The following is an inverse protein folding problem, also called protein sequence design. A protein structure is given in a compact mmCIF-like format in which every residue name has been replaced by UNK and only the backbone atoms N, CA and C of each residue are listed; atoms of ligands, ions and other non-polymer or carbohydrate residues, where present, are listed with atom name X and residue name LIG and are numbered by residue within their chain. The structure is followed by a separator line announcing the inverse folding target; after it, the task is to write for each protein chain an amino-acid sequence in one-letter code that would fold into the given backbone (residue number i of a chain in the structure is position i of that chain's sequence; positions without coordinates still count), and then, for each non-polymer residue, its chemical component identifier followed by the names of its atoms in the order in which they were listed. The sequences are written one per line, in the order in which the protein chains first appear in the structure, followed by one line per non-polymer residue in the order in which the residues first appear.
data_IF_775966995933
#
_entry.id   IF_775966995933
#
_cell.length_a   1.000
_cell.length_b   1.000
_cell.length_c   1.000
_cell.angle_alpha   90.00
_cell.angle_beta   90.00
_cell.angle_gamma   90.00
#
_symmetry.space_group_name_H-M   'P 1'
#
loop_
_entity.id
_entity.type
_entity.pdbx_description
1 polymer ?
#
# COMPACT_ATOMS: atom_id res chain seq x y z
N UNK A 1 -0.79 3.64 4.89
CA UNK A 1 -1.30 4.36 4.50
C UNK A 1 -1.89 5.39 5.72
N UNK A 2 -1.48 6.61 6.32
CA UNK A 2 -1.36 6.86 7.76
C UNK A 2 -2.44 7.95 7.50
N UNK A 3 -3.10 8.54 8.87
CA UNK A 3 -4.19 9.57 9.27
C UNK A 3 -3.59 10.19 10.34
N UNK A 4 -3.13 11.29 10.48
CA UNK A 4 -3.52 12.50 11.34
C UNK A 4 -4.64 13.23 12.15
N UNK A 5 -4.70 12.91 12.91
CA UNK A 5 -6.03 13.81 14.20
C UNK A 5 -5.73 15.35 14.21
N UNK A 6 -6.67 16.18 13.37
CA UNK A 6 -6.28 17.47 13.65
C UNK A 6 -7.54 18.29 13.47
N UNK A 7 -8.06 19.07 14.77
CA UNK A 7 -9.03 19.37 14.65
C UNK A 7 -10.19 18.85 14.95
N UNK A 8 -10.49 17.70 15.21
CA UNK A 8 -11.63 16.57 16.05
C UNK A 8 -12.24 15.46 14.54
N UNK A 9 -10.60 15.28 13.41
CA UNK A 9 -11.04 14.96 12.26
C UNK A 9 -9.83 13.93 12.30
N UNK A 10 -9.94 12.83 11.41
CA UNK A 10 -8.56 12.29 11.21
C UNK A 10 -8.69 12.45 9.55
N UNK A 11 -7.49 13.26 9.23
CA UNK A 11 -6.74 13.76 7.98
C UNK A 11 -6.13 12.52 7.40
N UNK A 12 -6.09 12.23 6.03
CA UNK A 12 -5.27 11.50 5.17
C UNK A 12 -4.55 11.83 5.37
N UNK A 13 -2.80 11.07 5.43
CA UNK A 13 -1.68 12.05 4.87
C UNK A 13 -0.19 11.18 3.96
N UNK A 14 0.48 11.86 3.53
CA UNK A 14 1.56 11.31 2.85
C UNK A 14 2.54 10.60 4.52
N UNK A 15 2.74 9.64 4.04
CA UNK A 15 3.26 8.40 5.23
C UNK A 15 4.45 7.86 4.57
N UNK A 16 5.93 8.22 4.80
CA UNK A 16 7.02 8.16 4.29
C UNK A 16 7.94 6.84 5.87
N UNK A 17 8.46 6.05 5.05
CA UNK A 17 9.06 5.08 6.12
C UNK A 17 10.22 5.32 5.86
N UNK A 18 11.28 6.09 7.27
CA UNK A 18 12.79 6.24 7.33
C UNK A 18 13.69 4.90 7.60
N UNK A 19 14.94 5.31 7.23
CA UNK A 19 16.14 4.75 7.96
C UNK A 19 15.88 4.49 9.20
N UNK A 20 15.72 3.13 9.94
CA UNK A 20 15.67 2.83 11.62
C UNK A 20 17.20 3.81 11.94
N UNK A 21 16.98 3.80 12.99
CA UNK A 21 18.11 4.10 14.08
C UNK A 21 18.83 3.84 14.98
N UNK A 22 19.68 3.20 15.32
CA UNK A 22 20.43 2.28 16.37
C UNK A 22 19.40 2.65 17.74
N UNK A 23 18.52 1.52 18.08
CA UNK A 23 17.29 1.29 19.36
C UNK A 23 16.05 1.21 18.81
N UNK A 24 15.51 2.05 17.77
CA UNK A 24 14.33 1.34 17.02
C UNK A 24 14.21 0.66 15.48
N UNK A 25 12.86 -0.44 15.95
CA UNK A 25 13.22 -1.61 14.98
C UNK A 25 12.21 -0.47 13.65
N UNK A 26 11.75 0.22 13.64
CA UNK A 26 10.86 0.83 12.91
C UNK A 26 10.37 2.56 12.75
N UNK A 27 10.35 3.14 11.95
CA UNK A 27 10.52 4.75 11.49
C UNK A 27 10.02 5.07 10.52
N UNK A 28 8.25 5.75 11.26
CA UNK A 28 7.10 5.95 10.06
C UNK A 28 7.23 7.81 10.48
N UNK A 29 7.14 8.06 9.27
CA UNK A 29 6.59 9.75 9.76
C UNK A 29 5.24 9.97 8.42
N UNK A 30 4.47 10.59 9.18
CA UNK A 30 2.90 11.14 8.40
C UNK A 30 3.46 12.50 8.49
N UNK A 31 3.10 12.99 7.38
CA UNK A 31 3.23 14.45 7.09
C UNK A 31 1.62 14.68 6.40
N UNK A 32 0.90 15.68 7.08
CA UNK A 32 -0.51 16.66 6.61
C UNK A 32 0.01 18.02 5.93
N UNK A 33 0.30 18.63 4.94
CA UNK A 33 0.52 19.50 4.32
C UNK A 33 -0.44 21.20 4.76
N UNK A 34 -1.58 20.82 4.51
CA UNK A 34 -2.36 21.79 4.58
C UNK A 34 -3.61 20.89 5.69
N UNK A 35 -3.94 21.61 7.07
CA UNK A 35 -5.56 20.73 7.24
C UNK A 35 -6.66 21.55 7.07
N UNK A 36 -7.67 21.04 6.20
CA UNK A 36 -8.72 21.75 5.82
C UNK A 36 -9.26 22.56 6.82
N UNK A 37 -9.30 22.17 8.33
CA UNK A 37 -10.19 23.24 9.48
C UNK A 37 -9.17 24.29 9.98
N UNK A 38 -8.05 24.27 10.44
CA UNK A 38 -7.17 25.47 11.09
C UNK A 38 -6.07 25.53 9.98
N UNK A 39 -6.00 25.24 8.85
CA UNK A 39 -4.81 25.09 7.67
C UNK A 39 -3.23 25.17 8.41
N UNK A 40 -3.21 24.21 9.52
CA UNK A 40 -1.89 24.21 10.16
C UNK A 40 -1.05 22.79 9.13
N UNK A 41 -0.10 22.86 9.04
CA UNK A 41 1.10 22.23 8.40
C UNK A 41 1.07 20.94 9.96
N UNK A 42 1.19 19.75 9.69
CA UNK A 42 1.17 18.24 10.75
C UNK A 42 2.50 17.42 10.26
N UNK A 43 3.62 17.21 11.25
CA UNK A 43 4.37 16.11 11.18
C UNK A 43 4.39 15.50 12.15
N UNK A 44 4.01 13.68 12.34
CA UNK A 44 3.77 13.35 13.03
C UNK A 44 5.07 11.82 12.70
N UNK A 45 6.12 11.72 13.74
CA UNK A 45 7.06 10.41 13.28
C UNK A 45 6.56 9.74 14.53
N UNK A 46 5.94 8.32 14.53
CA UNK A 46 6.17 6.88 15.33
C UNK A 46 6.92 6.25 15.21
N UNK A 47 7.79 6.09 16.35
CA UNK A 47 9.05 5.10 16.40
C UNK A 47 8.47 4.32 16.94
N UNK A 48 9.35 2.40 16.73
CA UNK A 48 9.09 1.43 17.61
C UNK A 48 10.41 1.01 17.56
N UNK A 49 10.43 0.71 18.94
CA UNK A 49 11.49 0.60 20.18
C UNK A 49 11.87 -1.17 19.92
N UNK A 50 12.81 -2.20 20.14
CA UNK A 50 12.97 -3.64 20.40
C UNK A 50 11.93 -4.58 21.04
N UNK A 51 11.31 -3.42 22.06
CA UNK A 51 10.40 -4.21 23.24
C UNK A 51 8.93 -3.63 22.73
N UNK A 52 8.40 -3.09 21.88
CA UNK A 52 7.40 -2.63 21.63
C UNK A 52 6.46 -1.31 21.85
N UNK A 53 7.64 -0.82 22.26
CA UNK A 53 7.45 0.72 22.59
C UNK A 53 6.90 1.42 21.82
N UNK A 54 5.92 2.19 22.05
CA UNK A 54 5.97 3.64 21.26
C UNK A 54 5.91 4.70 21.19
N UNK A 55 6.95 5.52 20.99
CA UNK A 55 6.99 6.76 21.21
C UNK A 55 6.79 7.44 19.31
N UNK A 56 5.99 9.08 19.76
CA UNK A 56 4.75 9.73 19.04
C UNK A 56 5.92 11.18 19.02
N UNK A 57 6.36 11.44 18.12
CA UNK A 57 6.79 13.07 17.88
C UNK A 57 6.01 13.74 17.04
N UNK A 58 5.03 14.45 17.60
CA UNK A 58 4.33 15.56 16.72
C UNK A 58 4.80 17.02 16.45
N UNK A 59 4.72 17.63 15.48
CA UNK A 59 5.12 18.95 15.11
C UNK A 59 4.42 19.55 14.17
N UNK A 60 3.96 21.16 14.45
CA UNK A 60 3.05 21.62 13.48
C UNK A 60 4.23 23.21 13.17
N UNK A 61 3.34 23.27 12.05
CA UNK A 61 3.27 24.77 11.26
C UNK A 61 5.22 24.82 10.89
N UNK A 62 5.89 25.86 11.24
CA UNK A 62 7.06 26.00 10.89
C UNK A 62 8.47 24.74 11.42
N UNK A 63 7.65 24.73 12.59
CA UNK A 63 8.45 23.39 13.08
C UNK A 63 8.26 21.90 12.28
N UNK A 64 6.93 21.84 11.83
CA UNK A 64 6.70 20.78 11.11
C UNK A 64 7.91 20.81 9.91
N UNK A 65 7.37 22.21 9.38
CA UNK A 65 8.61 21.97 7.96
C UNK A 65 9.88 22.02 8.12
N UNK A 66 10.75 22.84 9.27
CA UNK A 66 11.98 22.63 9.19
C UNK A 66 11.97 20.56 10.09
N UNK A 67 11.57 20.24 10.60
CA UNK A 67 11.76 18.67 11.03
C UNK A 67 11.55 17.95 10.38
N UNK A 68 10.53 18.11 8.77
CA UNK A 68 10.78 17.23 8.00
C UNK A 68 11.82 17.46 6.90
N UNK A 69 12.19 18.94 6.87
CA UNK A 69 13.37 19.29 6.29
C UNK A 69 14.52 18.26 6.54
N UNK A 70 14.84 18.20 7.92
CA UNK A 70 15.76 17.74 8.48
C UNK A 70 15.91 16.05 8.22
N UNK A 71 14.51 15.49 8.04
CA UNK A 71 14.29 14.03 7.82
C UNK A 71 14.67 13.49 7.15
N UNK A 72 14.03 14.51 5.53
CA UNK A 72 14.34 13.63 4.04
C UNK A 72 15.53 13.38 3.82
N UNK A 73 16.42 13.58 4.35
CA UNK A 73 18.03 12.53 3.99
C UNK A 73 17.69 11.35 4.63
N UNK A 74 17.06 10.58 5.39
CA UNK A 74 16.93 9.25 6.08
C UNK A 74 15.52 8.68 5.28
N UNK A 75 14.54 8.78 4.44
CA UNK A 75 13.43 8.51 4.07
C UNK A 75 13.87 7.64 3.16
N UNK A 76 13.38 6.83 3.01
CA UNK A 76 13.56 5.23 2.23
C UNK A 76 12.95 5.53 1.28
N UNK A 77 11.97 5.23 1.18
CA UNK A 77 10.80 5.30 0.52
C UNK A 77 8.77 5.78 0.72
N UNK A 78 8.27 6.48 -0.37
CA UNK A 78 6.54 6.80 0.14
C UNK A 78 6.12 5.68 0.62
N UNK A 79 5.20 5.56 1.15
CA UNK A 79 4.00 4.45 1.74
C UNK A 79 2.90 4.74 0.47
N UNK A 80 3.12 4.40 -0.22
CA UNK A 80 1.76 4.92 -1.61
C UNK A 80 0.50 3.80 -1.26
N UNK A 81 -0.31 4.05 -1.17
CA UNK A 81 -1.76 3.15 -1.13
C UNK A 81 -1.76 2.69 -2.76
N UNK A 82 -1.87 1.01 -2.33
CA UNK A 82 -2.24 0.18 -3.37
C UNK A 82 -3.15 0.33 -4.06
N UNK A 83 -3.58 0.96 -5.19
CA UNK A 83 -4.66 1.30 -5.92
C UNK A 83 -5.15 -0.30 -6.75
N UNK A 84 -6.14 -0.65 -6.27
CA UNK A 84 -7.09 -1.91 -5.98
C UNK A 84 -7.44 -1.39 -7.08
N UNK A 85 -7.85 -0.27 -7.62
CA UNK A 85 -9.28 -0.16 -8.86
C UNK A 85 -8.07 -0.62 -10.36
N UNK A 86 -6.84 -0.75 -10.23
CA UNK A 86 -6.01 -0.73 -11.21
C UNK A 86 -5.67 -2.57 -11.54
N UNK A 87 -6.45 -3.15 -10.83
CA UNK A 87 -6.42 -4.40 -10.69
C UNK A 87 -7.26 -5.13 -11.98
N UNK A 88 -6.95 -4.25 -13.40
CA UNK A 88 -7.93 -5.12 -14.40
C UNK A 88 -6.52 -6.40 -14.65
N UNK A 89 -7.61 -7.47 -14.06
CA UNK A 89 -6.77 -8.79 -14.22
C UNK A 89 -7.22 -9.19 -15.73
N UNK A 90 -6.16 -9.39 -16.62
CA UNK A 90 -6.43 -8.66 -17.65
C UNK A 90 -7.44 -9.79 -18.10
N UNK A 91 -8.41 -8.97 -19.60
CA UNK A 91 -8.66 -9.70 -20.18
C UNK A 91 -7.30 -10.04 -21.12
N UNK A 92 -7.29 -11.35 -21.49
CA UNK A 92 -6.07 -11.95 -22.86
C UNK A 92 -7.10 -12.44 -23.68
N UNK A 93 -6.51 -12.67 -24.52
CA UNK A 93 -6.90 -13.46 -25.95
C UNK A 93 -6.39 -14.87 -26.36
N UNK A 94 -7.00 -15.80 -25.74
CA UNK A 94 -6.22 -16.72 -26.02
C UNK A 94 -6.78 -17.30 -26.81
N UNK A 95 -5.72 -17.89 -27.95
CA UNK A 95 -6.00 -18.23 -29.41
C UNK A 95 -5.43 -19.66 -29.25
N UNK A 96 -6.96 -20.94 -29.32
CA UNK A 96 -6.29 -22.41 -29.28
C UNK A 96 -6.78 -23.20 -30.47
N UNK A 97 -6.17 -24.03 -30.65
CA UNK A 97 -7.04 -25.24 -31.75
C UNK A 97 -7.82 -26.32 -31.22
N UNK A 98 -9.12 -26.07 -31.76
CA UNK A 98 -10.37 -27.15 -30.79
C UNK A 98 -10.85 -27.71 -32.37
N UNK A 99 -10.20 -28.94 -32.17
CA UNK A 99 -10.30 -30.10 -33.52
C UNK A 99 -9.87 -29.44 -34.44
N UNK A 100 -8.38 -29.17 -34.54
CA UNK A 100 -8.25 -28.64 -35.96
C UNK A 100 -8.83 -27.23 -36.43
N UNK A 101 -9.88 -26.61 -35.56
CA UNK A 101 -10.28 -25.14 -35.92
C UNK A 101 -9.28 -24.24 -34.61
N UNK A 102 -8.46 -23.37 -35.58
CA UNK A 102 -8.27 -22.12 -34.74
C UNK A 102 -9.71 -21.08 -34.25
N UNK A 103 -9.80 -21.36 -32.98
CA UNK A 103 -10.76 -20.39 -32.25
C UNK A 103 -9.81 -19.17 -31.12
N UNK A 104 -10.65 -18.26 -31.65
CA UNK A 104 -10.45 -17.23 -30.27
C UNK A 104 -11.23 -16.80 -28.91
N UNK A 105 -11.06 -17.16 -27.74
CA UNK A 105 -11.57 -16.58 -26.19
C UNK A 105 -11.11 -15.40 -25.50
N UNK A 106 -12.52 -14.61 -25.24
CA UNK A 106 -12.33 -13.54 -24.85
C UNK A 106 -12.50 -13.71 -23.07
N UNK A 107 -11.30 -14.50 -22.63
CA UNK A 107 -12.12 -14.42 -20.92
C UNK A 107 -10.79 -13.89 -20.25
N UNK A 108 -10.62 -14.10 -18.73
CA UNK A 108 -10.24 -13.87 -18.03
C UNK A 108 -9.71 -15.44 -16.93
N UNK A 109 -8.61 -14.66 -16.59
CA UNK A 109 -8.07 -15.96 -15.44
C UNK A 109 -9.14 -16.96 -15.04
N UNK A 110 -9.72 -16.52 -14.05
CA UNK A 110 -10.56 -16.57 -13.74
C UNK A 110 -11.98 -17.23 -14.13
N UNK A 111 -12.66 -16.94 -15.23
CA UNK A 111 -13.52 -18.06 -16.47
C UNK A 111 -12.85 -18.68 -16.84
N UNK A 112 -11.60 -18.79 -17.69
CA UNK A 112 -11.12 -19.40 -18.59
C UNK A 112 -11.25 -20.96 -17.77
N UNK A 113 -12.68 -21.79 -18.02
CA UNK A 113 -12.75 -23.30 -18.74
C UNK A 113 -11.68 -23.71 -19.25
N UNK A 114 -10.24 -24.16 -19.28
CA UNK A 114 -9.55 -24.69 -19.32
C UNK A 114 -9.88 -26.20 -19.61
N UNK A 115 -10.38 -26.79 -20.17
CA UNK A 115 -10.61 -27.87 -20.79
C UNK A 115 -11.63 -28.78 -19.37
N UNK A 116 -12.32 -29.77 -20.15
CA UNK A 116 -13.10 -30.35 -19.36
C UNK A 116 -11.57 -31.36 -19.39
N UNK A 117 -10.85 -31.50 -18.44
CA UNK A 117 -9.79 -32.25 -17.91
C UNK A 117 -10.85 -33.72 -17.69
N UNK A 118 -11.01 -34.53 -18.26
CA UNK A 118 -11.94 -36.08 -17.89
C UNK A 118 -10.45 -36.16 -16.75
N UNK A 119 -10.67 -36.33 -15.62
CA UNK A 119 -10.21 -36.58 -14.43
C UNK A 119 -9.94 -38.04 -14.44
N UNK A 120 -9.42 -38.58 -15.38
CA UNK A 120 -8.87 -40.63 -15.76
C UNK A 120 -8.24 -40.73 -14.47
N UNK A 121 -7.66 -39.87 -14.39
CA UNK A 121 -6.56 -40.27 -12.71
C UNK A 121 -6.97 -39.93 -11.56
N UNK A 122 -7.97 -38.70 -11.45
CA UNK A 122 -8.07 -38.89 -9.90
C UNK A 122 -9.46 -39.83 -9.45
N UNK A 123 -8.72 -40.53 -8.43
CA UNK A 123 -9.29 -41.28 -7.51
C UNK A 123 -9.83 -40.53 -6.51
N UNK A 124 -10.49 -39.91 -6.92
CA UNK A 124 -10.97 -39.35 -5.01
C UNK A 124 -12.70 -40.31 -4.96
N UNK A 125 -12.10 -41.49 -4.34
CA UNK A 125 -13.11 -41.90 -3.37
C UNK A 125 -14.26 -41.16 -2.94
N UNK A 126 -15.90 -40.89 -2.95
CA UNK A 126 -16.78 -40.66 -2.37
C UNK A 126 -17.03 -41.28 -1.01
#
# INVERSE_FOLDING_TARGET
MGYIHCCGALHKTKTFRLLPQEKFMLCEVDYLSKCPVCGHTVVQLTRIDNDDNISVVRKVNKKAKEFLAKLKNKILYEIRPINYSKTNCGKFYLNYNEFGVKKRCYSNLSTLKMGLTENKYLKINP
#
